data_IF_521248391579
#
_entry.id   IF_521248391579
#
_cell.length_a   1.000
_cell.length_b   1.000
_cell.length_c   1.000
_cell.angle_alpha   90.00
_cell.angle_beta   90.00
_cell.angle_gamma   90.00
#
_symmetry.space_group_name_H-M   'P 1'
#
loop_
_entity.id
_entity.type
_entity.pdbx_description
1 polymer ?
#
# COMPACT_ATOMS: atom_id res chain seq x y z
N UNK A 1 -1.95 -8.13 -7.95
CA UNK A 1 -3.18 -7.44 -7.17
C UNK A 1 -3.35 -8.43 -6.06
N UNK A 2 -3.61 -9.57 -6.76
CA UNK A 2 -4.89 -10.21 -6.71
C UNK A 2 -4.38 -10.52 -4.75
N UNK A 3 -3.34 -10.75 -4.58
CA UNK A 3 -2.26 -11.43 -3.35
C UNK A 3 -2.80 -10.42 -2.22
N UNK A 4 -2.50 -8.87 -2.01
CA UNK A 4 -3.07 -8.42 -1.30
C UNK A 4 -4.33 -8.09 -0.57
N UNK A 5 -5.38 -7.97 -2.16
CA UNK A 5 -6.68 -8.06 -1.76
C UNK A 5 -7.25 -9.63 -0.88
N UNK A 6 -6.74 -10.54 -0.90
CA UNK A 6 -6.80 -12.05 -0.34
C UNK A 6 -6.56 -11.67 0.61
N UNK A 7 -5.34 -11.03 0.75
CA UNK A 7 -4.55 -11.08 2.51
C UNK A 7 -5.52 -10.17 3.45
N UNK A 8 -6.08 -8.91 2.64
CA UNK A 8 -6.66 -7.90 3.25
C UNK A 8 -8.43 -8.07 3.41
N UNK A 9 -8.79 -9.11 2.88
CA UNK A 9 -10.09 -9.94 2.88
C UNK A 9 -10.08 -10.76 4.50
N UNK A 10 -8.74 -11.43 4.44
CA UNK A 10 -8.53 -12.67 5.28
C UNK A 10 -8.54 -12.07 6.74
N UNK A 11 -7.94 -11.15 7.00
CA UNK A 11 -7.75 -10.34 7.91
C UNK A 11 -8.80 -9.60 8.26
N UNK A 12 -8.86 -8.87 7.39
CA UNK A 12 -10.46 -8.53 7.89
C UNK A 12 -11.75 -9.60 8.54
N UNK A 13 -11.77 -10.49 7.66
CA UNK A 13 -13.18 -11.54 8.36
C UNK A 13 -12.52 -11.66 9.66
N UNK A 14 -11.13 -12.40 9.55
CA UNK A 14 -10.80 -13.19 11.03
C UNK A 14 -9.97 -12.50 11.98
N UNK A 15 -9.45 -11.21 11.75
CA UNK A 15 -8.85 -10.98 13.11
C UNK A 15 -10.07 -9.21 13.28
N UNK A 16 -10.60 -8.60 12.32
CA UNK A 16 -11.39 -7.48 12.91
C UNK A 16 -12.52 -8.02 13.28
N UNK A 17 -12.93 -9.19 13.07
CA UNK A 17 -14.08 -9.49 13.78
C UNK A 17 -14.32 -10.40 14.89
N UNK A 18 -13.06 -10.60 15.29
CA UNK A 18 -12.45 -10.97 16.82
C UNK A 18 -11.44 -10.19 17.54
N UNK A 19 -10.92 -9.22 17.05
CA UNK A 19 -10.74 -8.14 17.84
C UNK A 19 -10.20 -7.10 16.91
N UNK A 20 -11.15 -6.30 16.65
CA UNK A 20 -10.92 -4.99 15.75
C UNK A 20 -10.06 -3.97 16.45
N UNK A 21 -9.48 -3.66 17.67
CA UNK A 21 -8.25 -3.00 18.38
C UNK A 21 -7.41 -3.95 18.21
N UNK A 22 -7.27 -5.04 18.12
CA UNK A 22 -5.93 -5.73 17.99
C UNK A 22 -4.48 -5.32 17.31
N UNK A 23 -3.26 -5.56 17.54
CA UNK A 23 -2.71 -5.23 16.85
C UNK A 23 -2.48 -5.72 15.38
N UNK A 24 -2.61 -6.94 14.81
CA UNK A 24 -3.16 -7.13 13.91
C UNK A 24 -3.91 -6.39 12.69
N UNK A 25 -5.40 -6.34 13.53
CA UNK A 25 -6.19 -5.65 12.64
C UNK A 25 -6.02 -4.25 12.12
N UNK A 26 -4.62 -3.04 13.42
CA UNK A 26 -4.12 -2.23 13.11
C UNK A 26 -3.19 -2.33 12.32
N UNK A 27 -2.41 -2.92 12.41
CA UNK A 27 -1.50 -2.92 11.35
C UNK A 27 -1.75 -2.93 10.14
N UNK A 28 -2.21 -3.81 9.59
CA UNK A 28 -2.90 -4.14 8.38
C UNK A 28 -4.15 -3.12 7.51
N UNK A 29 -4.63 -2.16 8.81
CA UNK A 29 -5.81 -1.20 8.74
C UNK A 29 -4.73 0.37 8.39
N UNK A 30 -3.42 0.08 8.51
CA UNK A 30 -2.52 1.28 7.85
C UNK A 30 -1.73 0.81 6.53
N UNK A 31 -1.12 -0.27 6.59
CA UNK A 31 -0.78 -0.95 5.75
C UNK A 31 -1.08 -0.24 4.40
N UNK A 32 -0.38 0.04 3.49
CA UNK A 32 -0.99 0.62 2.06
C UNK A 32 -1.69 0.01 0.96
N UNK A 33 -1.78 -1.49 0.93
CA UNK A 33 -2.06 -2.42 0.09
C UNK A 33 -3.33 -3.38 0.62
N UNK A 34 -3.44 -3.01 2.07
CA UNK A 34 -4.48 -3.72 2.68
C UNK A 34 -5.38 -2.59 3.56
N UNK A 35 -5.12 -1.44 3.52
CA UNK A 35 -5.83 -0.26 4.13
C UNK A 35 -7.09 -0.06 3.83
N UNK A 36 -7.30 0.06 2.19
CA UNK A 36 -9.19 -0.10 2.01
C UNK A 36 -9.60 -0.86 2.27
N UNK A 37 -9.63 -2.27 2.64
CA UNK A 37 -10.48 -3.14 2.92
C UNK A 37 -10.45 -3.21 4.48
N UNK A 38 -9.01 -3.25 5.16
CA UNK A 38 -9.54 -3.97 6.73
C UNK A 38 -9.80 -2.17 7.32
N UNK A 39 -9.35 -0.88 7.27
CA UNK A 39 -10.03 -0.08 7.89
C UNK A 39 -11.27 -0.26 7.49
N UNK A 40 -11.78 0.26 6.73
CA UNK A 40 -13.50 -0.53 6.00
C UNK A 40 -13.96 -1.15 6.83
N UNK A 41 -13.45 -2.09 6.97
CA UNK A 41 -14.08 -3.41 8.27
C UNK A 41 -14.01 -2.65 9.48
N UNK A 42 -13.14 -1.98 10.27
CA UNK A 42 -12.75 -1.56 11.09
C UNK A 42 -13.60 -0.26 11.65
N UNK A 43 -14.24 0.55 10.62
CA UNK A 43 -15.22 1.74 10.97
C UNK A 43 -16.26 1.42 12.03
N UNK A 44 -17.02 0.31 11.80
CA UNK A 44 -18.31 -0.07 12.95
C UNK A 44 -17.63 -0.01 13.93
N UNK A 45 -16.33 -0.63 14.03
CA UNK A 45 -16.01 -0.57 15.80
C UNK A 45 -15.28 0.63 16.44
N UNK A 46 -15.97 1.88 16.12
CA UNK A 46 -15.78 2.56 16.97
C UNK A 46 -13.92 3.23 16.53
N UNK A 47 -13.58 2.91 15.31
CA UNK A 47 -12.09 3.50 15.33
C UNK A 47 -11.74 4.88 15.37
N UNK A 48 -10.87 5.73 16.23
CA UNK A 48 -10.56 6.68 16.56
C UNK A 48 -10.32 7.46 14.85
N UNK A 49 -10.88 8.72 15.07
CA UNK A 49 -10.75 9.91 13.98
C UNK A 49 -8.98 9.50 13.08
N UNK A 50 -8.43 9.94 14.25
CA UNK A 50 -6.77 9.85 13.99
C UNK A 50 -6.32 8.93 13.05
N UNK A 51 -6.57 7.44 13.84
CA UNK A 51 -6.12 6.71 12.96
C UNK A 51 -6.45 6.13 11.90
N UNK A 52 -8.02 6.60 11.38
CA UNK A 52 -8.28 6.68 10.10
C UNK A 52 -7.88 7.76 9.33
N UNK A 53 -7.77 8.91 9.64
CA UNK A 53 -6.83 10.17 9.26
C UNK A 53 -5.75 9.67 8.67
N UNK A 54 -4.57 9.04 9.91
CA UNK A 54 -3.34 8.46 9.81
C UNK A 54 -3.23 7.11 8.19
N UNK A 55 -4.05 6.31 8.65
CA UNK A 55 -3.99 5.62 7.53
C UNK A 55 -4.33 6.03 5.88
N UNK A 56 -5.05 7.13 5.96
CA UNK A 56 -5.14 7.81 5.12
C UNK A 56 -4.32 8.60 4.41
N UNK A 57 -3.57 9.23 5.14
CA UNK A 57 -2.53 10.00 4.80
C UNK A 57 -1.15 8.75 4.23
N UNK A 58 -0.93 8.06 5.11
CA UNK A 58 0.11 6.80 4.50
C UNK A 58 0.00 6.04 2.75
N UNK A 59 -1.45 6.00 2.70
CA UNK A 59 -1.85 5.82 1.92
C UNK A 59 -1.74 6.61 0.30
N UNK A 60 -2.53 7.42 0.53
CA UNK A 60 -2.11 8.02 -0.37
C UNK A 60 -0.37 9.01 -0.51
N UNK A 61 0.37 9.10 0.53
CA UNK A 61 1.92 9.16 0.55
C UNK A 61 2.28 8.30 -0.35
N UNK A 62 2.02 6.24 -0.09
CA UNK A 62 2.53 5.48 -0.52
C UNK A 62 2.20 5.49 -1.80
N UNK A 63 0.85 6.30 -2.05
CA UNK A 63 0.65 5.56 -3.57
C UNK A 63 1.26 6.79 -4.26
N UNK A 64 0.93 7.97 -3.74
CA UNK A 64 2.29 9.38 -4.52
C UNK A 64 3.60 8.85 -4.45
N UNK A 65 4.15 8.32 -3.63
CA UNK A 65 5.31 7.63 -4.42
C UNK A 65 5.72 6.95 -5.27
N UNK A 66 4.79 6.02 -4.86
CA UNK A 66 5.06 4.47 -6.33
C UNK A 66 4.84 5.44 -7.43
N UNK A 67 3.71 5.82 -7.72
CA UNK A 67 3.24 6.33 -8.65
C UNK A 67 4.52 7.31 -9.63
N UNK A 68 4.99 8.50 -8.25
CA UNK A 68 6.71 9.36 -9.01
C UNK A 68 7.49 8.13 -9.24
N UNK A 69 7.86 7.28 -8.51
CA UNK A 69 8.75 5.98 -8.81
C UNK A 69 8.92 5.47 -10.14
N UNK A 70 7.26 5.03 -10.74
CA UNK A 70 6.62 4.66 -11.73
C UNK A 70 7.20 5.66 -12.57
N UNK A 71 7.08 6.17 -12.86
CA UNK A 71 6.70 7.57 -13.50
C UNK A 71 8.26 7.79 -14.16
N UNK A 72 8.96 8.07 -12.84
CA UNK A 72 10.42 8.40 -13.40
C UNK A 72 11.12 7.58 -14.29
N UNK A 73 10.99 6.17 -13.87
CA UNK A 73 11.56 4.67 -14.38
C UNK A 73 10.60 4.88 -15.59
N UNK A 74 9.64 5.24 -16.11
CA UNK A 74 9.11 4.97 -17.29
C UNK A 74 9.76 5.93 -18.19
N UNK A 75 9.73 7.08 -17.70
CA UNK A 75 10.49 8.38 -18.39
C UNK A 75 11.55 7.96 -19.12
N UNK A 76 12.98 7.24 -18.82
CA UNK A 76 13.94 6.75 -18.65
C UNK A 76 13.81 5.42 -19.66
N UNK A 77 12.83 4.69 -19.27
CA UNK A 77 12.83 3.49 -19.79
C UNK A 77 12.50 3.49 -21.47
N UNK A 78 11.54 4.31 -21.58
CA UNK A 78 11.17 4.57 -22.82
C UNK A 78 12.38 4.76 -24.07
N UNK A 79 13.21 4.94 -23.39
CA UNK A 79 14.14 5.52 -24.24
C UNK A 79 15.07 4.39 -25.01
N UNK A 80 15.07 2.95 -23.55
CA UNK A 80 16.04 2.11 -24.47
C UNK A 80 15.64 0.87 -25.05
N UNK A 81 16.12 0.78 -26.13
CA UNK A 81 15.57 -0.67 -27.19
C UNK A 81 17.02 -1.57 -27.15
N UNK A 82 16.56 -2.60 -26.97
CA UNK A 82 17.56 -4.20 -27.56
C UNK A 82 18.17 -4.06 -26.16
N UNK A 83 18.34 -3.76 -24.97
CA UNK A 83 18.38 -3.95 -23.54
C UNK A 83 17.42 -4.15 -22.15
N UNK A 84 17.37 -5.08 -21.97
CA UNK A 84 16.47 -5.49 -21.11
C UNK A 84 17.46 -4.83 -19.79
N UNK A 85 16.74 -4.17 -18.60
CA UNK A 85 17.60 -2.85 -17.69
C UNK A 85 17.98 -4.02 -16.85
N UNK A 86 18.55 -3.51 -16.10
CA UNK A 86 19.07 -4.70 -14.73
C UNK A 86 18.38 -4.41 -13.65
N UNK A 87 18.44 -4.38 -12.15
CA UNK A 87 17.65 -4.18 -10.91
C UNK A 87 18.81 -2.80 -10.68
N UNK A 88 20.22 -2.66 -11.14
CA UNK A 88 21.11 -1.96 -10.97
C UNK A 88 21.09 -0.63 -11.65
N UNK A 89 20.56 -0.80 -13.07
CA UNK A 89 20.00 0.48 -14.14
C UNK A 89 19.09 1.06 -13.69
N UNK A 90 17.88 0.08 -13.01
CA UNK A 90 16.50 1.23 -12.30
C UNK A 90 16.79 1.50 -11.56
N UNK A 91 17.56 1.29 -10.11
CA UNK A 91 18.09 1.97 -8.98
C UNK A 91 19.13 3.75 -9.75
N UNK A 92 19.84 3.32 -10.74
CA UNK A 92 20.33 4.18 -10.83
C UNK A 92 19.59 5.74 -11.82
N UNK A 93 18.38 5.00 -12.05
CA UNK A 93 17.41 6.09 -13.17
C UNK A 93 17.09 6.70 -12.35
N UNK A 94 16.65 6.09 -10.62
CA UNK A 94 15.42 7.12 -9.91
C UNK A 94 16.78 8.17 -9.52
N UNK A 95 17.87 8.13 -9.42
CA UNK A 95 19.32 9.09 -9.38
C UNK A 95 18.95 10.32 -10.19
N UNK A 96 18.92 9.77 -11.18
CA UNK A 96 18.41 10.77 -12.57
C UNK A 96 17.34 11.64 -12.40
#
# INVERSE_FOLDING_TARGET
>A
IILPLILGVYIGFFTVLNDPHGTVATIFSIFPLTSPIVMIMRIPFGVPIWQLLFSLIVLFTTFLLVVWLAAKIYRIGILIYGKKPSWKELYKWLKY
#
